data_IF_914169681495
#
_entry.id   IF_914169681495
#
_cell.length_a   1.000
_cell.length_b   1.000
_cell.length_c   1.000
_cell.angle_alpha   90.00
_cell.angle_beta   90.00
_cell.angle_gamma   90.00
#
_symmetry.space_group_name_H-M   'P 1'
#
loop_
_entity.id
_entity.type
_entity.pdbx_description
1 polymer ?
#
# COMPACT_ATOMS: atom_id res chain seq x y z
N UNK A 1 -43.08 53.46 -45.09
CA UNK A 1 -43.00 52.76 -43.83
C UNK A 1 -42.09 51.42 -43.35
N UNK A 2 -40.84 51.65 -43.09
CA UNK A 2 -39.84 51.36 -42.51
C UNK A 2 -40.24 49.74 -41.36
N UNK A 3 -39.37 48.92 -41.90
CA UNK A 3 -39.11 47.73 -40.90
C UNK A 3 -38.04 47.44 -40.83
N UNK A 4 -37.35 47.60 -40.04
CA UNK A 4 -35.92 47.69 -39.53
C UNK A 4 -36.09 45.86 -39.42
N UNK A 5 -34.94 45.14 -39.74
CA UNK A 5 -34.64 43.76 -39.17
C UNK A 5 -33.40 44.26 -38.35
N UNK A 6 -33.70 43.88 -37.28
CA UNK A 6 -32.36 43.41 -36.29
C UNK A 6 -32.04 42.29 -36.44
N UNK A 7 -30.38 42.23 -36.87
CA UNK A 7 -29.81 41.08 -37.15
C UNK A 7 -29.32 40.78 -35.45
N UNK A 8 -30.01 39.45 -34.89
CA UNK A 8 -29.61 38.90 -34.08
C UNK A 8 -28.08 37.95 -33.81
N UNK A 9 -26.83 38.72 -33.58
CA UNK A 9 -25.41 37.96 -33.70
C UNK A 9 -25.71 36.85 -32.38
N UNK A 10 -25.80 35.41 -32.62
CA UNK A 10 -25.50 35.10 -31.37
C UNK A 10 -23.67 34.54 -31.62
N UNK A 11 -22.55 35.31 -30.87
CA UNK A 11 -22.14 34.73 -30.26
C UNK A 11 -21.43 33.64 -29.80
N UNK A 12 -21.52 32.70 -29.93
CA UNK A 12 -20.86 31.62 -29.46
C UNK A 12 -19.36 31.03 -29.01
N UNK A 13 -19.50 31.26 -27.59
CA UNK A 13 -18.29 31.64 -26.79
C UNK A 13 -17.95 29.68 -26.73
N UNK A 14 -16.63 29.64 -27.86
CA UNK A 14 -15.89 28.18 -27.79
C UNK A 14 -14.82 28.29 -26.20
N UNK A 15 -15.64 28.06 -25.02
CA UNK A 15 -14.99 28.17 -24.01
C UNK A 15 -13.74 26.34 -24.05
N UNK A 16 -12.91 26.51 -24.77
CA UNK A 16 -11.77 26.00 -24.98
C UNK A 16 -11.39 25.71 -23.46
N UNK A 17 -11.67 24.60 -22.76
CA UNK A 17 -11.00 23.83 -21.72
C UNK A 17 -9.54 23.77 -22.11
N UNK A 18 -8.62 24.46 -21.94
CA UNK A 18 -7.42 23.92 -21.96
C UNK A 18 -6.89 23.20 -20.45
N UNK A 19 -7.36 22.01 -20.81
CA UNK A 19 -6.96 20.94 -19.81
C UNK A 19 -5.61 21.25 -19.20
N UNK A 20 -5.23 21.92 -18.40
CA UNK A 20 -3.90 21.65 -17.73
C UNK A 20 -3.49 20.62 -17.18
N UNK A 21 -2.51 19.69 -18.09
CA UNK A 21 -2.24 18.40 -18.03
C UNK A 21 -1.23 18.47 -16.69
N UNK A 22 -2.21 17.73 -15.62
CA UNK A 22 -1.35 17.99 -14.43
C UNK A 22 -0.07 16.95 -14.65
N UNK A 23 1.43 17.72 -14.94
CA UNK A 23 2.48 17.10 -15.12
C UNK A 23 2.56 17.15 -13.70
N UNK A 24 2.81 15.21 -13.67
CA UNK A 24 3.81 15.26 -12.44
C UNK A 24 5.32 15.85 -12.17
N UNK A 25 5.53 16.34 -10.62
CA UNK A 25 6.65 17.49 -10.71
C UNK A 25 7.32 15.82 -10.46
N UNK A 26 8.71 15.59 -10.93
CA UNK A 26 9.87 15.00 -10.39
C UNK A 26 10.18 15.46 -8.50
N UNK A 27 9.94 14.18 -8.01
CA UNK A 27 10.34 14.37 -6.33
C UNK A 27 11.21 13.78 -6.68
N UNK A 28 12.71 14.84 -6.35
CA UNK A 28 14.01 14.37 -5.92
C UNK A 28 13.93 13.81 -4.31
N UNK A 29 14.31 12.81 -3.99
CA UNK A 29 14.14 12.62 -2.70
C UNK A 29 16.08 11.82 -2.04
N UNK A 30 16.75 12.34 -1.11
CA UNK A 30 17.70 12.30 -0.35
C UNK A 30 17.86 11.59 0.43
N UNK A 31 18.49 10.24 0.51
CA UNK A 31 18.63 9.17 1.53
C UNK A 31 19.99 9.20 2.12
N UNK A 32 20.32 8.84 3.06
CA UNK A 32 21.71 8.30 4.24
C UNK A 32 22.67 7.22 3.30
N UNK A 33 21.68 6.35 2.20
CA UNK A 33 21.76 5.35 1.10
C UNK A 33 21.13 4.91 0.26
N UNK A 34 21.69 3.97 -0.24
CA UNK A 34 20.55 3.32 -1.36
C UNK A 34 19.91 2.47 -0.89
N UNK A 35 18.92 2.18 -1.07
CA UNK A 35 17.49 0.87 -1.18
C UNK A 35 18.50 -0.50 -1.72
N UNK A 36 18.43 -1.43 -0.58
CA UNK A 36 18.86 -2.58 -1.19
C UNK A 36 18.22 -3.20 -2.54
N UNK A 37 16.96 -2.99 -2.20
CA UNK A 37 15.59 -3.21 -3.14
C UNK A 37 14.33 -2.89 -2.54
N UNK A 38 13.08 -3.29 -3.27
CA UNK A 38 11.72 -2.90 -2.29
C UNK A 38 11.14 -3.43 -2.23
N UNK A 39 11.38 -4.82 -1.66
CA UNK A 39 10.57 -5.86 -0.94
C UNK A 39 11.08 -5.89 0.52
N UNK A 40 9.82 -5.52 1.23
CA UNK A 40 9.88 -4.91 2.37
C UNK A 40 9.91 -6.40 3.17
N UNK A 41 9.46 -7.03 3.10
CA UNK A 41 9.92 -8.61 3.43
C UNK A 41 10.94 -9.15 3.70
N UNK A 42 11.92 -9.04 2.81
CA UNK A 42 13.89 -9.32 3.17
C UNK A 42 14.18 -8.21 3.34
N UNK A 43 14.10 -6.86 3.48
CA UNK A 43 14.71 -5.75 4.27
C UNK A 43 15.18 -5.48 5.44
N UNK A 44 16.77 -5.19 5.88
CA UNK A 44 16.74 -5.04 7.42
C UNK A 44 17.42 -3.57 7.76
N UNK A 45 17.14 -2.89 6.23
CA UNK A 45 17.98 -1.54 6.55
C UNK A 45 16.77 -0.08 7.36
N UNK A 46 16.99 0.68 7.19
CA UNK A 46 16.02 2.14 7.64
C UNK A 46 16.04 2.32 6.25
N UNK A 47 16.93 2.87 5.20
CA UNK A 47 16.96 3.21 4.24
C UNK A 47 15.72 2.58 3.79
N UNK A 48 15.83 1.08 3.27
CA UNK A 48 15.19 0.26 2.40
C UNK A 48 13.53 0.29 2.48
N UNK A 49 13.40 0.07 4.10
CA UNK A 49 12.46 0.30 4.22
C UNK A 49 11.72 2.16 4.53
N UNK A 50 12.63 2.42 4.30
CA UNK A 50 12.08 4.34 4.04
C UNK A 50 11.15 4.35 2.66
N UNK A 51 12.16 3.98 2.11
CA UNK A 51 12.06 3.59 0.34
C UNK A 51 10.52 2.61 0.00
N UNK A 52 10.56 1.71 0.56
CA UNK A 52 9.61 1.03 0.30
C UNK A 52 8.05 1.66 1.08
N UNK A 53 7.92 2.20 2.45
CA UNK A 53 6.94 2.74 2.90
C UNK A 53 6.02 3.30 2.08
N UNK A 54 6.44 4.84 1.44
CA UNK A 54 5.05 5.03 -0.19
C UNK A 54 4.62 3.57 -1.28
N UNK A 55 5.36 2.53 -1.32
CA UNK A 55 4.65 1.55 -2.09
C UNK A 55 3.78 1.09 -1.49
N UNK A 56 4.19 0.55 -0.63
CA UNK A 56 3.55 -0.74 0.30
C UNK A 56 2.48 -0.26 1.28
N UNK A 57 1.34 -0.98 1.88
CA UNK A 57 0.30 -0.66 2.77
C UNK A 57 0.83 -1.68 3.73
N UNK A 58 0.53 -1.01 5.24
CA UNK A 58 0.36 -1.74 6.40
C UNK A 58 -0.95 -2.04 7.03
N UNK A 59 -0.46 -3.36 8.04
CA UNK A 59 -2.01 -3.71 8.59
C UNK A 59 -2.02 -2.12 9.68
N UNK A 60 -1.27 -1.82 10.31
CA UNK A 60 -1.25 -0.40 11.05
C UNK A 60 0.26 0.11 10.56
N UNK A 61 0.57 1.39 10.81
CA UNK A 61 1.50 2.19 10.99
C UNK A 61 1.78 3.28 11.67
N UNK A 62 2.84 3.58 11.87
CA UNK A 62 3.10 5.21 12.85
C UNK A 62 2.64 6.10 12.40
N UNK A 63 1.62 7.01 13.12
CA UNK A 63 1.78 8.37 12.54
C UNK A 63 3.06 9.32 12.05
N UNK A 64 3.14 9.84 10.94
CA UNK A 64 4.38 9.86 10.95
C UNK A 64 4.89 11.55 11.88
N UNK A 65 5.99 11.42 11.92
CA UNK A 65 6.63 11.73 13.15
C UNK A 65 6.25 11.50 15.06
N UNK A 66 6.15 10.55 14.79
CA UNK A 66 5.51 10.09 16.45
C UNK A 66 5.54 8.31 16.44
N UNK A 67 5.40 8.00 17.58
CA UNK A 67 5.68 6.33 17.46
C UNK A 67 3.81 6.05 18.10
N UNK A 68 2.91 7.00 18.21
CA UNK A 68 1.72 6.49 18.18
C UNK A 68 0.93 5.53 16.82
N UNK A 69 0.68 4.23 17.12
CA UNK A 69 0.29 4.01 16.40
C UNK A 69 -1.23 4.01 15.89
N UNK A 70 -1.74 4.06 14.29
CA UNK A 70 -2.35 4.22 13.75
C UNK A 70 -3.13 3.09 12.89
N UNK A 71 -4.03 3.54 12.58
CA UNK A 71 -5.17 2.08 11.62
C UNK A 71 -4.19 2.47 10.00
N UNK A 72 -3.97 1.41 9.23
CA UNK A 72 -4.03 1.44 7.68
C UNK A 72 -4.88 0.41 6.79
N UNK A 73 -4.60 -0.70 6.58
CA UNK A 73 -5.50 -1.70 6.13
C UNK A 73 -6.38 -2.31 7.12
N UNK A 74 -5.79 -2.08 8.47
CA UNK A 74 -7.01 -2.46 9.25
C UNK A 74 -7.59 -1.79 10.13
N UNK A 75 -9.39 -1.40 10.09
CA UNK A 75 -10.05 0.11 10.17
C UNK A 75 -9.12 -0.42 11.89
N UNK A 76 -9.31 -1.15 12.97
CA UNK A 76 -9.37 -1.44 13.95
C UNK A 76 -8.41 -2.76 14.17
N UNK A 77 -7.58 -2.48 15.49
CA UNK A 77 -7.15 -3.76 15.90
C UNK A 77 -7.58 -3.77 17.38
N UNK A 78 -7.73 -5.22 17.90
CA UNK A 78 -7.98 -5.34 19.25
C UNK A 78 -6.88 -6.08 20.15
N UNK A 79 -6.52 -6.18 21.13
CA UNK A 79 -5.81 -7.36 21.68
C UNK A 79 -6.35 -7.64 23.26
N UNK A 80 -6.05 -8.98 23.11
CA UNK A 80 -6.58 -9.54 24.02
C UNK A 80 -5.96 -9.30 25.25
N UNK A 81 -6.95 -9.22 26.63
CA UNK A 81 -6.06 -8.77 27.77
C UNK A 81 -4.70 -9.75 28.20
N UNK A 82 -4.52 -10.63 27.46
CA UNK A 82 -3.28 -11.50 27.96
C UNK A 82 -2.25 -10.86 26.97
N UNK A 83 -2.53 -10.31 25.84
CA UNK A 83 -1.64 -9.86 25.44
C UNK A 83 -1.05 -10.62 24.04
N UNK A 84 -1.78 -12.10 24.16
CA UNK A 84 -1.46 -13.59 23.21
C UNK A 84 -2.65 -12.98 21.59
N UNK A 85 -3.34 -12.91 21.92
CA UNK A 85 -3.91 -12.24 20.58
C UNK A 85 -4.49 -11.27 20.38
N UNK A 86 -4.03 -10.90 18.91
CA UNK A 86 -4.50 -9.71 18.36
C UNK A 86 -5.84 -9.49 16.42
N UNK A 87 -6.32 -9.05 16.79
CA UNK A 87 -7.64 -9.40 16.15
C UNK A 87 -7.76 -7.95 15.39
N UNK A 88 -7.42 -8.19 14.08
CA UNK A 88 -7.56 -6.87 13.02
C UNK A 88 -8.75 -6.99 12.05
N UNK A 89 -9.37 -6.08 12.38
CA UNK A 89 -10.89 -6.03 11.14
C UNK A 89 -10.04 -5.01 9.82
N UNK A 90 -10.26 -5.97 8.69
CA UNK A 90 -9.55 -5.31 7.76
C UNK A 90 -10.99 -3.77 6.67
N UNK A 91 -10.08 -2.81 5.84
CA UNK A 91 -10.85 -2.27 5.07
C UNK A 91 -11.41 -2.72 4.36
N UNK A 92 -12.87 -3.25 4.03
CA UNK A 92 -13.52 -3.58 2.84
C UNK A 92 -13.11 -2.58 1.34
N UNK A 93 -12.84 -3.07 0.20
CA UNK A 93 -12.98 -2.52 -1.17
C UNK A 93 -11.35 -2.18 -1.18
N UNK A 94 -10.56 -2.63 -0.75
CA UNK A 94 -9.06 -2.35 -0.37
C UNK A 94 -8.44 -2.79 -1.94
N UNK A 95 -8.00 -1.66 -3.12
CA UNK A 95 -7.62 -2.75 -4.31
C UNK A 95 -6.52 -2.80 -4.47
N UNK A 96 -6.02 -3.77 -5.26
CA UNK A 96 -4.35 -3.34 -5.71
C UNK A 96 -4.10 -2.99 -6.57
N UNK A 97 -2.63 -2.46 -6.75
CA UNK A 97 -2.52 -1.45 -7.77
C UNK A 97 -2.61 -2.08 -9.20
N UNK A 98 -3.02 -1.87 -10.47
CA UNK A 98 -3.09 -2.27 -12.11
C UNK A 98 -2.77 -1.38 -12.49
N UNK A 99 -2.44 -2.00 -13.56
CA UNK A 99 -1.37 -1.75 -15.03
C UNK A 99 0.19 -2.22 -14.76
N UNK A 100 0.60 -2.65 -13.59
CA UNK A 100 1.80 -3.04 -13.57
C UNK A 100 1.82 -4.31 -14.28
N UNK A 101 3.54 -4.01 -15.51
CA UNK A 101 3.69 -5.20 -15.93
C UNK A 101 2.12 -5.56 -16.86
N UNK A 102 1.38 -5.29 -17.26
CA UNK A 102 0.07 -5.91 -17.82
C UNK A 102 -0.89 -6.26 -16.73
N UNK A 103 -0.38 -6.77 -15.39
CA UNK A 103 -1.63 -7.14 -14.46
C UNK A 103 -2.35 -6.46 -14.46
N UNK A 104 -3.66 -7.11 -14.21
CA UNK A 104 -4.89 -6.75 -13.61
C UNK A 104 -5.29 -7.22 -12.73
N UNK A 105 -5.99 -6.52 -11.40
CA UNK A 105 -6.30 -7.60 -10.39
C UNK A 105 -7.84 -7.91 -10.55
N UNK A 106 -8.19 -9.16 -9.90
CA UNK A 106 -9.68 -9.64 -10.39
C UNK A 106 -10.26 -9.35 -9.22
N UNK A 107 -9.82 -9.19 -8.38
CA UNK A 107 -10.43 -8.70 -6.82
C UNK A 107 -9.66 -8.16 -5.67
N UNK A 108 -10.94 -7.68 -4.79
CA UNK A 108 -10.35 -6.65 -3.51
C UNK A 108 -9.27 -7.78 -2.72
N UNK A 109 -8.41 -6.87 -1.83
CA UNK A 109 -7.77 -7.55 -0.88
C UNK A 109 -8.55 -8.31 0.21
N UNK A 110 -7.78 -9.30 0.77
CA UNK A 110 -8.52 -10.16 1.70
C UNK A 110 -8.01 -10.43 2.58
N UNK A 111 -8.56 -11.35 3.64
CA UNK A 111 -7.67 -11.43 5.15
C UNK A 111 -6.60 -13.01 4.33
N UNK A 112 -7.46 -13.50 3.45
CA UNK A 112 -6.20 -14.29 3.12
C UNK A 112 -4.55 -14.09 2.20
N UNK A 113 -5.03 -12.91 1.69
CA UNK A 113 -3.34 -11.68 1.38
C UNK A 113 -2.88 -11.84 2.59
N UNK A 114 -3.15 -11.56 3.17
CA UNK A 114 -2.73 -11.10 4.92
C UNK A 114 -2.18 -12.13 5.47
N UNK A 115 -2.64 -13.39 5.60
CA UNK A 115 -2.12 -14.72 5.84
C UNK A 115 -1.39 -15.26 5.35
N UNK A 116 -1.31 -15.17 3.92
CA UNK A 116 -0.50 -15.73 2.29
C UNK A 116 0.88 -14.65 3.16
N UNK A 117 1.06 -13.67 3.00
CA UNK A 117 2.51 -12.80 3.71
C UNK A 117 3.13 -13.29 4.72
N UNK A 118 1.96 -13.16 5.77
CA UNK A 118 2.82 -13.95 6.27
C UNK A 118 3.31 -15.24 6.78
N UNK A 119 2.50 -16.18 6.60
CA UNK A 119 2.60 -17.61 6.24
C UNK A 119 4.10 -18.17 4.75
N UNK A 120 4.12 -17.10 4.23
CA UNK A 120 5.47 -17.27 3.14
C UNK A 120 6.69 -16.71 3.95
N UNK A 121 6.79 -15.80 4.73
CA UNK A 121 7.86 -15.59 5.65
C UNK A 121 8.19 -16.72 6.64
N UNK A 122 6.55 -17.10 7.13
CA UNK A 122 6.83 -18.08 8.44
C UNK A 122 7.49 -19.93 8.37
N UNK A 123 6.51 -20.16 6.85
CA UNK A 123 6.71 -21.49 6.71
C UNK A 123 7.16 -21.79 5.40
N UNK A 124 8.29 -22.72 6.52
CA UNK A 124 9.61 -23.12 5.29
C UNK A 124 8.93 -23.81 4.35
N UNK A 125 7.79 -24.88 4.51
CA UNK A 125 7.32 -25.64 3.16
C UNK A 125 6.55 -24.32 1.84
N UNK A 126 6.39 -23.40 2.32
CA UNK A 126 5.38 -22.49 1.31
C UNK A 126 5.94 -22.49 0.44
N UNK A 127 5.35 -22.39 -0.75
CA UNK A 127 5.67 -22.44 -2.39
C UNK A 127 6.82 -21.07 -2.62
N UNK A 128 6.38 -20.25 -2.01
CA UNK A 128 7.69 -18.99 -2.38
C UNK A 128 8.15 -18.42 -1.04
N UNK A 129 8.13 -19.29 -0.48
CA UNK A 129 9.22 -19.11 0.92
C UNK A 129 10.81 -18.77 0.24
N UNK A 130 11.02 -19.56 -0.22
CA UNK A 130 12.12 -19.24 -1.41
C UNK A 130 12.58 -18.46 -2.35
N UNK A 131 11.60 -17.70 -2.70
CA UNK A 131 11.15 -16.75 -3.81
C UNK A 131 12.15 -15.53 -3.18
N UNK A 132 12.93 -14.77 -3.92
CA UNK A 132 13.42 -13.52 -3.29
C UNK A 132 14.59 -13.75 -2.29
N UNK A 133 15.59 -14.76 -2.69
CA UNK A 133 16.51 -15.04 -1.77
C UNK A 133 16.49 -16.05 -0.19
N UNK A 134 15.29 -16.30 -0.22
CA UNK A 134 14.75 -17.31 0.50
C UNK A 134 15.30 -17.02 1.96
N UNK A 135 15.47 -15.41 2.53
CA UNK A 135 16.00 -14.96 3.85
C UNK A 135 14.84 -13.77 4.28
N UNK A 136 14.26 -13.76 5.76
CA UNK A 136 13.31 -13.12 6.33
C UNK A 136 14.17 -12.74 7.43
N UNK A 137 15.68 -12.00 7.44
CA UNK A 137 16.29 -11.71 8.44
C UNK A 137 15.56 -11.00 9.45
N UNK A 138 14.73 -9.86 9.15
CA UNK A 138 14.25 -9.13 9.74
C UNK A 138 12.81 -9.81 11.24
N UNK A 139 12.18 -10.17 10.23
CA UNK A 139 11.32 -10.94 10.74
C UNK A 139 11.56 -12.46 11.69
N UNK A 140 12.61 -12.92 11.31
CA UNK A 140 13.58 -13.74 12.16
C UNK A 140 14.31 -13.31 13.28
N UNK A 141 14.89 -12.37 13.33
CA UNK A 141 15.45 -11.20 14.87
C UNK A 141 14.68 -10.66 15.29
N UNK A 142 13.57 -10.50 15.13
CA UNK A 142 12.67 -9.77 15.84
C UNK A 142 11.87 -11.14 17.11
N UNK A 143 12.25 -12.62 16.48
CA UNK A 143 11.73 -13.89 16.80
C UNK A 143 10.18 -14.10 16.93
N UNK A 144 9.89 -13.33 15.34
CA UNK A 144 8.38 -13.79 15.07
C UNK A 144 8.56 -15.21 14.56
N UNK A 145 9.46 -15.97 14.29
CA UNK A 145 8.88 -17.52 13.92
C UNK A 145 8.24 -18.47 15.50
N UNK A 146 9.05 -17.88 16.29
CA UNK A 146 8.89 -18.79 17.82
C UNK A 146 7.18 -17.43 18.59
N UNK A 147 7.18 -17.09 18.31
CA UNK A 147 6.32 -15.32 18.55
C UNK A 147 4.78 -16.48 18.38
N UNK A 148 4.40 -16.54 17.12
CA UNK A 148 3.53 -16.87 16.15
C UNK A 148 3.08 -18.36 16.16
N UNK A 149 2.27 -18.43 17.16
CA UNK A 149 1.74 -19.76 17.10
C UNK A 149 0.55 -20.13 15.60
N UNK A 150 -0.37 -19.27 15.40
CA UNK A 150 -1.43 -18.91 14.51
C UNK A 150 -1.90 -17.81 14.15
N UNK A 151 -2.08 -17.76 12.63
CA UNK A 151 -2.44 -17.30 11.80
C UNK A 151 -3.72 -17.39 11.02
N UNK A 152 -4.94 -16.50 11.16
CA UNK A 152 -5.87 -17.60 10.57
C UNK A 152 -7.09 -16.19 10.29
N UNK A 153 -8.10 -16.27 9.64
CA UNK A 153 -9.04 -15.84 9.36
C UNK A 153 -10.54 -15.71 10.59
N UNK A 154 -10.43 -14.99 11.00
CA UNK A 154 -11.75 -15.20 11.87
C UNK A 154 -13.43 -14.81 11.19
#
# INVERSE_FOLDING_TARGET
MSGTFTKLLAATALMSVLGTGAYAKTLVYCSEGSPENFSPSINTTGTSLDAARPVYNKLVQFTPGSTTVESALAEKYDVSPDGKVITFKLRAGVKFHSGVNGFTPTRDLTAEDVIWSFERMWKPDHPYAKVSAGSYDYFNDMGMPDLLDKIEKG
#
